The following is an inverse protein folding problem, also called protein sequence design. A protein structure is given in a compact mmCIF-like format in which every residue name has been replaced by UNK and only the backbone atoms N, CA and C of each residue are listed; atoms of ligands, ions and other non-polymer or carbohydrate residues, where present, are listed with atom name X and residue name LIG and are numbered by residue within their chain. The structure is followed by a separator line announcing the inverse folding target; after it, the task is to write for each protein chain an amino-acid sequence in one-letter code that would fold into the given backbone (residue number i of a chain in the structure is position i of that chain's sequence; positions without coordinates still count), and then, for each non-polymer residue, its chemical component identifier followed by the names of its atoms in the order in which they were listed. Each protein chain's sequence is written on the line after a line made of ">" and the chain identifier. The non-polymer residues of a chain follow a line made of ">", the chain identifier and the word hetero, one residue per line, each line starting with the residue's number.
data_IF_544834838701
#
_entry.id   IF_544834838701
#
_cell.length_a   1.000
_cell.length_b   1.000
_cell.length_c   1.000
_cell.angle_alpha   90.00
_cell.angle_beta   90.00
_cell.angle_gamma   90.00
#
_symmetry.space_group_name_H-M   'P 1'
#
loop_
_entity.id
_entity.type
_entity.pdbx_description
1 polymer ?
#
# COMPACT_ATOMS: atom_id res chain seq x y z
N UNK A 1 20.10 23.35 25.47
CA UNK A 1 18.87 22.08 25.08
C UNK A 1 18.49 22.72 23.26
N UNK A 2 19.26 21.64 22.42
CA UNK A 2 18.53 21.96 20.93
C UNK A 2 17.57 21.01 21.22
N UNK A 3 16.03 21.76 20.75
CA UNK A 3 14.67 22.09 20.19
C UNK A 3 15.00 21.25 19.05
N UNK A 4 14.80 19.63 18.74
CA UNK A 4 15.38 19.10 17.49
C UNK A 4 13.94 19.47 17.39
N UNK A 5 13.23 20.66 16.13
CA UNK A 5 12.02 20.49 15.66
C UNK A 5 11.74 19.24 14.92
N UNK A 6 11.17 17.68 14.96
CA UNK A 6 11.19 17.08 14.77
C UNK A 6 10.15 17.53 13.58
N UNK A 7 10.91 17.26 12.38
CA UNK A 7 9.75 17.00 10.78
C UNK A 7 8.99 16.32 11.01
N UNK A 8 7.73 16.57 10.92
CA UNK A 8 6.25 15.56 10.93
C UNK A 8 6.74 14.49 10.02
N UNK A 9 6.51 13.27 10.24
CA UNK A 9 6.33 12.27 9.34
C UNK A 9 5.34 11.95 8.33
N UNK A 10 5.51 11.88 7.29
CA UNK A 10 4.84 11.51 6.19
C UNK A 10 3.93 10.14 5.94
N UNK A 11 2.74 9.87 6.35
CA UNK A 11 2.40 8.26 5.84
C UNK A 11 2.34 8.44 4.06
N UNK A 12 2.44 8.14 3.22
CA UNK A 12 2.41 7.76 2.08
C UNK A 12 1.65 6.50 1.92
N UNK A 13 0.52 6.28 1.03
CA UNK A 13 -0.44 5.40 1.08
C UNK A 13 -0.88 5.48 -0.63
N UNK A 14 -0.71 3.85 -1.09
CA UNK A 14 -0.64 3.70 -2.39
C UNK A 14 -1.82 3.08 -2.61
N UNK A 15 -3.04 3.97 -3.68
CA UNK A 15 -3.98 3.31 -4.45
C UNK A 15 -3.85 3.14 -6.00
N UNK A 16 -4.44 1.99 -5.79
CA UNK A 16 -4.49 1.65 -7.85
C UNK A 16 -4.73 -0.05 -7.89
N UNK A 17 -4.75 -0.60 -9.54
CA UNK A 17 -5.05 -1.81 -10.05
C UNK A 17 -3.57 -2.44 -9.97
N UNK A 18 -3.85 -3.66 -10.18
CA UNK A 18 -2.73 -4.68 -10.34
C UNK A 18 -1.78 -3.97 -11.29
N UNK A 19 -0.52 -4.27 -11.47
CA UNK A 19 0.23 -3.61 -12.46
C UNK A 19 0.15 -2.00 -12.40
N UNK A 20 -0.37 -1.04 -11.71
CA UNK A 20 -0.76 -0.05 -11.92
C UNK A 20 0.54 0.91 -11.58
N UNK A 21 1.98 0.84 -11.43
CA UNK A 21 2.95 0.82 -10.88
C UNK A 21 3.24 1.18 -9.68
N UNK A 22 2.23 0.88 -8.92
CA UNK A 22 2.47 1.14 -7.12
C UNK A 22 3.94 0.81 -6.17
N UNK A 23 4.38 -0.84 -6.87
CA UNK A 23 5.70 -0.90 -6.14
C UNK A 23 7.18 -0.25 -6.57
N UNK A 24 6.84 0.34 -7.83
CA UNK A 24 7.75 1.20 -8.50
C UNK A 24 7.86 2.85 -7.74
N UNK A 25 6.18 3.40 -7.63
CA UNK A 25 6.23 4.34 -6.48
C UNK A 25 6.87 4.50 -5.19
N UNK A 26 6.64 3.52 -4.48
CA UNK A 26 7.16 3.02 -3.11
C UNK A 26 8.43 2.86 -3.37
N UNK A 27 9.26 2.22 -4.16
CA UNK A 27 10.55 2.29 -3.69
C UNK A 27 11.13 3.67 -4.28
N UNK A 28 10.54 4.40 -5.19
CA UNK A 28 11.28 6.35 -5.45
C UNK A 28 10.90 6.67 -4.09
N UNK A 29 9.86 6.58 -3.34
CA UNK A 29 9.69 7.52 -1.89
C UNK A 29 10.03 6.85 -1.16
N UNK A 30 10.53 5.86 -0.95
CA UNK A 30 10.86 4.92 0.55
C UNK A 30 12.53 5.63 0.38
N UNK A 31 12.83 5.04 -0.46
CA UNK A 31 14.52 6.00 -1.19
C UNK A 31 14.62 7.54 -0.54
N UNK A 32 13.72 8.33 -0.35
CA UNK A 32 13.98 9.71 0.73
C UNK A 32 14.43 9.14 2.40
N UNK A 33 15.62 10.23 2.47
CA UNK A 33 16.23 9.88 4.26
C UNK A 33 14.86 10.15 5.15
N UNK A 34 14.86 8.88 5.89
CA UNK A 34 14.03 8.74 7.25
C UNK A 34 13.05 8.52 6.59
N UNK A 35 12.74 7.81 5.67
CA UNK A 35 11.50 6.71 4.60
C UNK A 35 12.08 5.59 5.27
N UNK A 36 11.12 4.61 5.55
CA UNK A 36 10.97 3.51 5.03
C UNK A 36 9.54 2.87 4.55
N UNK A 37 9.72 1.39 4.00
CA UNK A 37 8.98 0.76 3.03
C UNK A 37 8.14 -0.24 4.05
N UNK A 38 7.00 -0.23 4.11
CA UNK A 38 6.37 -1.48 4.63
C UNK A 38 5.65 -2.47 3.52
N UNK A 39 5.83 -3.64 2.94
CA UNK A 39 5.18 -4.03 1.73
C UNK A 39 4.57 -4.78 2.55
N UNK A 40 3.03 -5.26 2.22
CA UNK A 40 2.28 -6.23 2.63
C UNK A 40 2.70 -7.94 1.81
N UNK A 41 2.88 -7.88 0.48
CA UNK A 41 2.92 -8.92 0.07
C UNK A 41 4.72 -9.20 0.57
N UNK A 42 5.71 -8.54 0.99
CA UNK A 42 6.73 -9.27 1.54
C UNK A 42 6.72 -9.57 2.78
N UNK A 43 5.70 -9.17 3.81
CA UNK A 43 5.10 -10.15 4.77
C UNK A 43 4.67 -10.89 5.51
N UNK A 44 3.45 -10.85 4.28
CA UNK A 44 2.51 -11.86 3.53
C UNK A 44 3.45 -13.58 3.46
N UNK A 45 4.14 -12.88 2.81
CA UNK A 45 5.13 -14.03 1.92
C UNK A 45 6.01 -15.13 3.48
N UNK A 46 6.86 -14.27 3.96
CA UNK A 46 7.61 -14.18 5.04
C UNK A 46 6.58 -15.02 6.28
N UNK A 47 5.39 -14.78 6.45
CA UNK A 47 5.17 -14.96 7.90
C UNK A 47 4.08 -16.26 7.92
N UNK A 48 3.50 -15.93 6.53
CA UNK A 48 2.82 -17.60 5.52
C UNK A 48 3.06 -17.75 4.30
N UNK A 49 4.12 -18.58 4.37
CA UNK A 49 4.79 -19.17 2.68
C UNK A 49 3.10 -20.09 2.50
N UNK A 50 2.99 -20.87 2.77
CA UNK A 50 2.03 -22.22 2.33
C UNK A 50 0.35 -22.48 3.66
N UNK A 51 -0.01 -20.44 3.31
CA UNK A 51 -1.38 -20.16 3.74
C UNK A 51 -2.31 -19.62 3.26
N UNK A 52 -1.33 -18.77 1.73
CA UNK A 52 -2.76 -17.43 0.66
C UNK A 52 -2.94 -18.65 -0.49
N UNK A 53 -3.95 -20.17 -0.24
CA UNK A 53 -4.52 -20.61 -1.15
C UNK A 53 -5.82 -19.92 -1.60
N UNK A 54 -6.24 -19.05 -0.71
CA UNK A 54 -7.32 -18.37 -1.56
C UNK A 54 -7.59 -16.71 -0.88
N UNK A 55 -8.35 -16.11 -2.10
CA UNK A 55 -8.79 -14.75 -1.44
C UNK A 55 -9.13 -14.75 -0.07
N UNK A 56 -10.16 -15.64 0.70
CA UNK A 56 -10.25 -15.74 2.29
C UNK A 56 -9.05 -16.19 2.97
N UNK A 57 -8.22 -16.57 2.49
CA UNK A 57 -6.99 -16.84 3.15
C UNK A 57 -6.03 -15.47 3.49
N UNK A 58 -6.23 -15.02 2.16
CA UNK A 58 -5.60 -13.25 2.07
C UNK A 58 -6.56 -12.35 3.06
N UNK A 59 -7.66 -12.26 2.66
CA UNK A 59 -7.99 -11.53 3.46
C UNK A 59 -7.74 -12.10 4.95
N UNK A 60 -7.89 -13.08 5.66
CA UNK A 60 -7.69 -13.85 7.15
C UNK A 60 -6.37 -13.23 7.64
N UNK A 61 -5.44 -13.55 6.99
CA UNK A 61 -3.85 -13.18 6.74
C UNK A 61 -3.29 -11.36 6.71
N UNK A 62 -4.26 -10.99 6.12
CA UNK A 62 -3.43 -9.72 5.65
C UNK A 62 -3.91 -8.92 7.04
N UNK A 63 -5.52 -9.01 7.84
CA UNK A 63 -6.24 -8.51 9.06
C UNK A 63 -4.85 -8.94 10.21
N UNK A 64 -4.20 -10.37 10.54
CA UNK A 64 -3.97 -10.64 11.25
C UNK A 64 -2.63 -9.65 11.14
N UNK A 65 -2.05 -9.60 10.27
CA UNK A 65 -0.62 -8.58 9.53
C UNK A 65 -1.06 -6.99 10.35
N UNK A 66 -1.67 -6.53 9.72
CA UNK A 66 -2.37 -5.27 10.25
C UNK A 66 -2.65 -5.11 11.44
N UNK A 67 -3.28 -5.88 12.79
CA UNK A 67 -3.30 -6.13 13.77
C UNK A 67 -1.94 -5.94 14.72
N UNK A 68 -1.00 -6.90 13.58
CA UNK A 68 0.28 -7.14 14.40
C UNK A 68 1.57 -5.69 14.28
N UNK A 69 1.24 -5.21 12.92
CA UNK A 69 1.69 -3.99 12.46
C UNK A 69 1.52 -2.32 13.32
N UNK A 70 0.08 -2.06 13.20
CA UNK A 70 -0.77 -0.88 13.42
C UNK A 70 0.31 -0.40 14.72
N UNK A 71 0.32 -1.11 15.99
CA UNK A 71 1.25 -0.79 16.89
C UNK A 71 2.86 -0.03 16.97
N UNK A 72 2.88 -0.67 15.85
CA UNK A 72 4.57 -0.26 15.36
C UNK A 72 4.60 0.76 14.39
N UNK A 73 3.70 1.21 13.71
CA UNK A 73 3.37 2.02 12.22
C UNK A 73 3.28 3.13 13.65
N UNK A 74 2.35 3.19 14.20
CA UNK A 74 2.10 4.36 15.27
C UNK A 74 3.59 4.92 16.14
N UNK A 75 4.20 4.16 16.39
CA UNK A 75 4.74 4.64 17.15
C UNK A 75 6.21 5.14 15.91
N UNK A 76 6.62 4.80 15.05
CA UNK A 76 7.51 5.09 13.72
C UNK A 76 7.15 6.27 13.29
N UNK A 77 5.28 6.77 13.14
CA UNK A 77 5.17 7.61 13.05
C UNK A 77 4.67 8.98 13.79
N UNK A 78 4.75 8.42 15.21
CA UNK A 78 4.95 9.31 15.90
C UNK A 78 6.58 10.07 16.34
N UNK A 79 7.20 8.79 16.15
CA UNK A 79 9.14 9.68 16.21
C UNK A 79 9.75 10.09 14.93
N UNK A 80 8.56 10.56 14.17
CA UNK A 80 8.89 11.28 12.86
C UNK A 80 9.54 10.75 11.71
N UNK A 81 9.48 9.26 11.88
CA UNK A 81 10.00 8.40 10.93
C UNK A 81 8.28 8.27 9.80
N UNK A 82 8.80 9.09 8.17
CA UNK A 82 7.76 8.23 7.18
C UNK A 82 8.02 7.28 7.16
N UNK A 83 6.78 6.46 6.72
CA UNK A 83 6.45 5.26 6.25
C UNK A 83 5.27 5.40 4.62
N UNK A 84 6.49 4.53 3.38
CA UNK A 84 5.48 4.45 2.39
C UNK A 84 4.49 2.82 3.22
N UNK A 85 3.60 2.78 3.21
CA UNK A 85 2.67 1.86 3.43
C UNK A 85 2.34 1.02 1.82
N UNK A 86 3.15 0.09 1.86
CA UNK A 86 2.47 -0.70 0.53
C UNK A 86 1.60 -1.89 0.64
N UNK A 87 0.73 -1.54 1.25
CA UNK A 87 -0.74 -2.10 1.94
C UNK A 87 -1.70 -1.70 0.40
N UNK A 88 -2.18 -3.06 -0.08
CA UNK A 88 -3.12 -1.94 -0.43
C UNK A 88 -4.82 -1.49 -0.21
N UNK A 89 -4.84 0.14 -0.87
CA UNK A 89 -5.42 1.23 -0.63
C UNK A 89 -7.16 0.80 -1.47
N UNK A 90 -7.07 -0.26 -2.26
CA UNK A 90 -8.39 -0.52 -2.65
C UNK A 90 -9.55 -0.85 -2.14
N UNK A 91 -9.71 -0.76 -1.28
CA UNK A 91 -11.18 -0.60 -1.00
C UNK A 91 -11.28 -0.13 0.35
N UNK A 92 -12.64 0.64 0.73
CA UNK A 92 -13.21 1.58 1.39
C UNK A 92 -12.42 1.25 2.96
N UNK A 93 -12.95 0.06 3.41
CA UNK A 93 -12.47 -0.53 4.56
C UNK A 93 -10.95 -0.36 4.92
N UNK A 94 -9.85 -1.05 4.06
CA UNK A 94 -8.46 -1.10 3.85
C UNK A 94 -8.31 0.16 4.12
N UNK A 95 -8.78 1.56 3.32
CA UNK A 95 -8.77 3.11 3.61
C UNK A 95 -9.12 3.56 4.98
N UNK A 96 -10.15 2.92 5.75
CA UNK A 96 -10.70 3.12 6.90
C UNK A 96 -9.77 3.07 8.11
N UNK A 97 -9.35 1.57 7.99
CA UNK A 97 -7.73 1.29 8.76
C UNK A 97 -6.58 2.07 8.81
N UNK A 98 -5.95 2.59 7.28
CA UNK A 98 -5.58 3.88 7.02
C UNK A 98 -5.70 5.11 7.43
N UNK A 99 -6.35 5.27 7.51
CA UNK A 99 -7.20 6.67 8.11
C UNK A 99 -7.27 6.97 9.54
N UNK A 100 -7.37 5.21 9.95
CA UNK A 100 -7.33 5.11 11.88
C UNK A 100 -5.62 5.67 12.12
N UNK A 101 -4.64 5.00 11.52
CA UNK A 101 -3.01 5.42 11.49
C UNK A 101 -2.89 6.99 11.68
N UNK A 102 -3.19 7.58 10.47
CA UNK A 102 -3.39 8.92 10.23
C UNK A 102 -3.61 9.93 11.62
N UNK A 103 -5.17 10.03 11.66
CA UNK A 103 -5.75 10.17 13.07
C UNK A 103 -5.17 9.97 14.47
N UNK A 104 -4.56 8.60 14.64
CA UNK A 104 -4.18 8.07 15.45
C UNK A 104 -1.95 8.66 15.75
N UNK A 105 -2.02 8.85 15.09
CA UNK A 105 -0.45 9.25 14.65
C UNK A 105 -0.43 10.60 14.81
N UNK A 106 -1.16 11.23 14.12
CA UNK A 106 -1.26 13.13 13.67
C UNK A 106 0.30 13.76 12.49
N UNK A 107 0.38 12.13 12.05
CA UNK A 107 1.02 12.37 11.05
C UNK A 107 0.65 12.85 9.49
N UNK A 108 1.52 13.66 9.24
CA UNK A 108 1.08 13.86 7.55
C UNK A 108 0.72 13.03 6.77
N UNK A 109 0.22 13.07 5.50
CA UNK A 109 -0.25 11.71 4.60
C UNK A 109 0.08 12.33 2.97
N UNK A 110 -0.41 11.25 2.32
CA UNK A 110 -0.41 11.47 1.44
C UNK A 110 -1.32 10.19 0.79
N UNK A 111 -2.23 9.86 0.07
CA UNK A 111 -2.64 8.87 -1.09
C UNK A 111 -2.50 8.87 -2.38
N UNK A 112 -1.38 8.34 -2.78
CA UNK A 112 -1.12 8.36 -4.14
C UNK A 112 -2.22 7.42 -4.57
N UNK A 113 -2.89 8.21 -6.28
CA UNK A 113 -4.17 7.43 -6.75
C UNK A 113 -3.51 7.31 -8.04
N UNK A 114 -3.05 6.24 -8.29
CA UNK A 114 -2.55 5.16 -9.79
C UNK A 114 -3.90 5.07 -10.57
N UNK A 115 -4.43 6.15 -10.96
CA UNK A 115 -5.72 6.00 -12.17
C UNK A 115 -5.31 5.35 -13.58
N UNK A 116 -4.79 4.59 -13.51
CA UNK A 116 -4.56 4.24 -15.23
C UNK A 116 -5.76 3.35 -15.65
N UNK A 117 -5.89 2.51 -16.89
CA UNK A 117 -6.97 2.65 -17.97
C UNK A 117 -6.65 0.83 -17.61
N UNK A 118 -7.63 -0.03 -17.66
CA UNK A 118 -7.22 -1.51 -17.36
C UNK A 118 -6.45 -1.73 -18.40
N UNK A 119 -6.81 -1.67 -19.63
CA UNK A 119 -5.81 -2.27 -20.97
C UNK A 119 -4.44 -2.15 -20.60
N UNK A 120 -3.90 -0.68 -20.07
CA UNK A 120 -2.60 -0.04 -19.70
C UNK A 120 -1.54 -1.16 -18.26
N UNK A 121 -2.80 -1.77 -17.59
CA UNK A 121 -2.51 -2.21 -16.13
C UNK A 121 -2.45 -3.87 -16.84
N UNK A 122 -3.12 -4.62 -17.66
CA UNK A 122 -2.90 -5.77 -18.08
C UNK A 122 -1.52 -5.80 -19.22
N UNK A 123 -1.52 -4.82 -20.33
CA UNK A 123 -0.12 -4.82 -21.01
C UNK A 123 1.29 -4.91 -19.75
N UNK A 124 0.92 -4.37 -18.97
CA UNK A 124 2.29 -4.31 -17.80
C UNK A 124 2.47 -5.58 -17.02
N UNK A 125 1.36 -5.91 -16.86
CA UNK A 125 1.00 -7.21 -16.30
C UNK A 125 1.34 -8.39 -17.03
N UNK A 126 1.39 -8.10 -18.51
CA UNK A 126 1.82 -9.27 -19.53
C UNK A 126 3.37 -9.05 -19.85
N UNK A 127 3.97 -7.87 -19.19
CA UNK A 127 5.37 -7.95 -19.61
C UNK A 127 6.03 -8.11 -18.84
N UNK A 128 5.36 -8.15 -17.51
CA UNK A 128 6.31 -8.61 -16.28
C UNK A 128 6.37 -10.10 -16.14
N UNK A 129 5.04 -10.46 -16.33
CA UNK A 129 5.03 -12.03 -16.58
C UNK A 129 5.83 -12.58 -17.48
N UNK A 130 6.22 -11.97 -18.30
CA UNK A 130 7.26 -12.57 -19.32
C UNK A 130 8.63 -12.37 -18.97
N UNK A 131 9.32 -11.33 -17.78
CA UNK A 131 10.35 -11.34 -17.99
C UNK A 131 10.37 -12.10 -16.18
N UNK A 132 10.14 -12.95 -15.72
CA UNK A 132 10.12 -13.47 -14.67
C UNK A 132 10.77 -12.89 -13.01
N UNK A 133 10.87 -11.86 -13.29
CA UNK A 133 10.98 -10.61 -12.06
C UNK A 133 9.85 -10.65 -10.80
N UNK A 134 9.00 -11.39 -11.14
CA UNK A 134 7.82 -10.88 -9.66
C UNK A 134 7.61 -12.19 -8.99
N UNK A 135 7.72 -12.09 -7.57
CA UNK A 135 6.78 -13.34 -6.96
C UNK A 135 5.89 -13.42 -6.93
N UNK A 136 5.07 -12.97 -7.76
CA UNK A 136 3.37 -12.80 -8.09
C UNK A 136 2.89 -13.04 -9.70
N UNK A 137 3.36 -13.93 -10.31
CA UNK A 137 2.76 -13.93 -12.06
C UNK A 137 1.14 -14.15 -11.63
N UNK A 138 0.51 -12.70 -11.37
CA UNK A 138 -0.78 -12.66 -11.97
C UNK A 138 -1.92 -12.97 -13.04
N UNK A 139 -2.98 -13.56 -13.38
CA UNK A 139 -3.55 -13.87 -14.63
C UNK A 139 -4.22 -13.05 -15.00
N UNK A 140 -4.55 -12.87 -16.23
CA UNK A 140 -5.40 -11.53 -16.25
C UNK A 140 -7.04 -12.14 -15.81
N UNK A 141 -7.77 -12.94 -15.24
CA UNK A 141 -8.87 -13.77 -15.05
C UNK A 141 -8.74 -13.03 -13.21
N UNK A 142 -7.35 -13.10 -12.65
CA UNK A 142 -7.32 -12.88 -11.76
C UNK A 142 -7.00 -11.03 -11.41
N UNK A 143 -6.54 -10.45 -12.54
CA UNK A 143 -6.24 -9.27 -12.27
C UNK A 143 -8.29 -8.62 -12.37
N UNK A 144 -8.92 -8.82 -13.30
CA UNK A 144 -10.49 -8.82 -13.39
C UNK A 144 -10.66 -9.34 -12.10
N UNK A 145 -10.78 -10.20 -11.50
CA UNK A 145 -11.33 -10.96 -9.91
C UNK A 145 -11.17 -9.81 -9.18
N UNK A 146 -9.80 -9.35 -9.56
CA UNK A 146 -8.98 -8.73 -7.81
C UNK A 146 -9.72 -7.19 -8.14
N UNK A 147 -9.64 -6.92 -9.32
CA UNK A 147 -10.04 -5.35 -10.12
C UNK A 147 -11.37 -5.29 -9.70
N UNK A 148 -12.25 -5.88 -9.41
CA UNK A 148 -13.84 -6.10 -9.16
C UNK A 148 -13.92 -5.10 -8.00
N UNK A 149 -12.87 -5.44 -7.18
CA UNK A 149 -12.99 -5.37 -5.19
C UNK A 149 -12.86 -3.81 -5.43
N UNK A 150 -11.89 -3.11 -6.70
CA UNK A 150 -11.34 -1.65 -6.51
C UNK A 150 -12.47 -0.86 -6.30
N UNK A 151 -12.47 0.08 -5.74
CA UNK A 151 -12.87 1.13 -5.37
C UNK A 151 -12.48 2.54 -5.05
N UNK A 152 -12.60 3.44 -6.20
CA UNK A 152 -11.55 4.44 -6.22
C UNK A 152 -11.49 5.61 -5.00
N UNK A 153 -10.34 6.08 -4.62
CA UNK A 153 -10.85 7.22 -3.28
C UNK A 153 -12.20 8.11 -3.60
N UNK A 154 -12.75 8.35 -2.50
CA UNK A 154 -13.93 9.80 -2.50
C UNK A 154 -13.58 10.85 -1.35
N UNK A 155 -13.38 11.85 -1.99
CA UNK A 155 -13.32 13.38 -1.17
C UNK A 155 -14.07 12.85 0.30
N UNK A 156 -14.97 12.58 0.37
CA UNK A 156 -15.48 12.32 1.90
C UNK A 156 -14.72 11.72 2.81
N UNK A 157 -13.57 10.77 2.47
CA UNK A 157 -12.59 9.78 2.91
C UNK A 157 -11.39 11.11 3.20
N UNK A 158 -11.23 12.43 3.20
CA UNK A 158 -10.64 12.64 4.00
C UNK A 158 -9.01 12.96 3.63
N UNK A 159 -8.79 12.22 2.77
CA UNK A 159 -7.66 11.94 1.98
C UNK A 159 -7.00 13.19 1.38
N UNK A 160 -5.39 13.62 1.42
CA UNK A 160 -4.71 14.35 0.72
C UNK A 160 -4.34 13.74 -0.88
N UNK A 161 -4.94 13.50 -1.97
CA UNK A 161 -4.83 13.05 -2.70
C UNK A 161 -4.03 13.63 -3.61
N UNK A 162 -3.05 12.74 -4.26
CA UNK A 162 -1.94 12.82 -5.64
C UNK A 162 -2.15 12.00 -6.60
N UNK A 163 -2.72 12.33 -7.25
CA UNK A 163 -2.61 11.69 -8.73
C UNK A 163 -1.87 11.44 -9.48
N UNK A 164 -1.69 10.34 -9.96
CA UNK A 164 -0.13 9.49 -11.29
C UNK A 164 -1.40 8.82 -12.52
N UNK A 165 -0.86 9.65 -13.53
CA UNK A 165 -1.93 8.84 -14.73
C UNK A 165 -0.44 8.79 -15.60
#
# INVERSE_FOLDING_TARGET
>A
MHHHTVTPATLHLLCGKIASGKSTLAARLGAEPGCIILSEDQWLAALYPDQLHSVADYVRCAALLKNAVTPHLLTLLTAGVSVVLDFPANTQANRGWMMSLITRSAAQHQLHYLDLPDDCCKARLHARNQSGEHLFAATEQQFDLITRYFEPPQASEGFNLVYHR
#
